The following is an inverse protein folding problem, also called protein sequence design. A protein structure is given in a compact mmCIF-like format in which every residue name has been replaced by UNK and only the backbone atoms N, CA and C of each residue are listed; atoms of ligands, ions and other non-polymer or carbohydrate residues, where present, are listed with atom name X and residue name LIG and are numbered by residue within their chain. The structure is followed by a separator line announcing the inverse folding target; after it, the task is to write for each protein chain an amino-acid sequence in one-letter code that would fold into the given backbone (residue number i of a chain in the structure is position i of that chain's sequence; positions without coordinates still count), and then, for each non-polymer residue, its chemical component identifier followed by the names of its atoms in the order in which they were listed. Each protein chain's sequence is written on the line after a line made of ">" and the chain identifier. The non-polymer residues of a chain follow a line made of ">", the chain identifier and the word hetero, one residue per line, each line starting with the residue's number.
data_IF_253995602842
#
_entry.id   IF_253995602842
#
_cell.length_a   1.000
_cell.length_b   1.000
_cell.length_c   1.000
_cell.angle_alpha   90.00
_cell.angle_beta   90.00
_cell.angle_gamma   90.00
#
_symmetry.space_group_name_H-M   'P 1'
#
loop_
_entity.id
_entity.type
_entity.pdbx_description
1 polymer ?
#
# COMPACT_ATOMS: atom_id res chain seq x y z
N UNK A 1 0.06 49.06 -10.06
CA UNK A 1 -0.05 48.35 -8.79
C UNK A 1 -0.70 46.61 -9.19
N UNK A 2 -1.49 46.40 -10.00
CA UNK A 2 -2.09 45.04 -10.81
C UNK A 2 -1.31 44.41 -11.29
N UNK A 3 -0.26 43.88 -11.42
CA UNK A 3 1.16 43.41 -11.72
C UNK A 3 1.97 42.84 -10.89
N UNK A 4 1.92 43.63 -9.57
CA UNK A 4 3.12 43.28 -8.07
C UNK A 4 1.82 42.14 -7.16
N UNK A 5 0.42 42.56 -7.55
CA UNK A 5 -0.59 40.95 -6.80
C UNK A 5 -0.72 40.19 -7.79
N UNK A 6 -0.61 39.89 -9.12
CA UNK A 6 -0.01 38.57 -9.76
C UNK A 6 1.00 37.74 -9.40
N UNK A 7 1.74 38.59 -9.28
CA UNK A 7 3.23 37.38 -8.99
C UNK A 7 3.24 37.72 -7.69
N UNK A 8 3.20 37.96 -6.94
CA UNK A 8 2.76 37.55 -5.36
C UNK A 8 1.60 36.27 -5.08
N UNK A 9 0.19 36.60 -5.91
CA UNK A 9 -0.38 35.64 -5.98
C UNK A 9 0.47 33.97 -6.60
N UNK A 10 0.89 34.20 -7.81
CA UNK A 10 1.69 33.13 -9.12
C UNK A 10 2.61 32.45 -7.53
N UNK A 11 3.47 32.96 -6.79
CA UNK A 11 4.57 32.63 -5.75
C UNK A 11 3.73 31.60 -4.87
N UNK A 12 2.61 32.79 -3.97
CA UNK A 12 2.07 31.50 -3.01
C UNK A 12 1.77 30.87 -3.82
N UNK A 13 0.35 30.23 -4.88
CA UNK A 13 0.34 28.97 -5.51
C UNK A 13 1.43 28.01 -5.63
N UNK A 14 2.63 28.49 -6.35
CA UNK A 14 4.03 27.80 -6.62
C UNK A 14 4.64 26.98 -5.11
N UNK A 15 4.08 27.67 -4.32
CA UNK A 15 4.63 27.31 -2.81
C UNK A 15 3.72 26.72 -1.96
N UNK A 16 2.70 26.38 -2.49
CA UNK A 16 1.44 25.55 -2.07
C UNK A 16 1.36 24.07 -2.43
N UNK A 17 1.99 24.65 -3.81
CA UNK A 17 2.25 23.35 -4.84
C UNK A 17 3.41 22.31 -4.32
N UNK A 18 4.37 23.34 -4.04
CA UNK A 18 5.77 22.46 -3.44
C UNK A 18 5.95 21.95 -2.41
N UNK A 19 5.11 22.72 -1.57
CA UNK A 19 4.85 22.13 -0.26
C UNK A 19 4.03 21.03 -0.21
N UNK A 20 2.75 21.46 -0.87
CA UNK A 20 1.65 19.80 -0.87
C UNK A 20 2.90 18.68 -1.66
N UNK A 21 3.39 18.96 -2.76
CA UNK A 21 3.68 18.02 -3.17
C UNK A 21 5.24 17.11 -2.40
N UNK A 22 5.88 17.97 -1.47
CA UNK A 22 6.72 17.32 -0.18
C UNK A 22 6.34 17.15 0.53
N UNK A 23 5.05 16.91 0.95
CA UNK A 23 4.23 16.48 2.18
C UNK A 23 3.98 14.93 1.95
N UNK A 24 3.33 15.05 0.60
CA UNK A 24 2.98 13.90 0.22
C UNK A 24 3.84 12.77 -0.11
N UNK A 25 6.03 12.87 -0.53
CA UNK A 25 6.24 12.20 -0.47
C UNK A 25 7.30 11.90 0.81
N UNK A 26 6.68 12.61 2.10
CA UNK A 26 7.16 11.70 3.26
C UNK A 26 6.33 10.97 3.80
N UNK A 27 5.16 11.42 3.71
CA UNK A 27 4.11 10.35 4.19
C UNK A 27 4.00 8.84 3.87
N UNK A 28 4.57 8.75 2.35
CA UNK A 28 4.42 7.53 1.49
C UNK A 28 5.42 7.09 1.90
N UNK A 29 6.43 7.79 2.51
CA UNK A 29 7.63 6.92 3.25
C UNK A 29 7.14 6.05 4.20
N UNK A 30 7.05 7.07 5.18
CA UNK A 30 6.37 6.08 6.78
C UNK A 30 5.27 5.16 6.77
N UNK A 31 4.35 5.33 5.51
CA UNK A 31 3.72 4.55 5.16
C UNK A 31 4.06 3.15 4.53
N UNK A 32 5.15 3.06 3.30
CA UNK A 32 5.65 2.29 2.96
C UNK A 32 6.51 1.35 4.11
N UNK A 33 7.30 1.92 4.97
CA UNK A 33 7.93 1.13 6.17
C UNK A 33 7.57 0.58 7.00
N UNK A 34 5.88 1.01 7.46
CA UNK A 34 4.98 0.33 8.29
C UNK A 34 4.57 -1.04 7.74
N UNK A 35 4.31 -0.76 5.77
CA UNK A 35 3.69 -1.85 5.04
C UNK A 35 4.60 -3.13 5.01
N UNK A 36 5.77 -2.94 4.80
CA UNK A 36 6.70 -3.95 4.19
C UNK A 36 6.77 -4.90 5.74
N UNK A 37 6.71 -4.55 6.98
CA UNK A 37 6.30 -5.56 8.49
C UNK A 37 5.32 -6.69 8.22
N UNK A 38 4.57 -5.68 7.96
CA UNK A 38 3.00 -6.87 7.75
C UNK A 38 3.08 -7.35 6.40
N UNK A 39 3.25 -6.92 5.19
CA UNK A 39 3.41 -7.92 4.22
C UNK A 39 4.53 -8.90 4.00
N UNK A 40 5.79 -8.66 5.00
CA UNK A 40 6.40 -9.71 5.67
C UNK A 40 6.06 -10.78 6.16
N UNK A 41 4.97 -10.79 7.17
CA UNK A 41 4.03 -11.56 7.85
C UNK A 41 2.80 -12.43 7.08
N UNK A 42 2.42 -11.69 5.65
CA UNK A 42 1.16 -12.43 5.44
C UNK A 42 2.22 -13.22 4.34
N UNK A 43 3.50 -12.80 3.56
CA UNK A 43 4.14 -13.53 2.75
C UNK A 43 5.43 -14.52 3.06
N UNK A 44 5.63 -14.72 5.05
CA UNK A 44 5.83 -16.07 5.36
C UNK A 44 5.15 -16.89 5.69
N UNK A 45 3.43 -17.12 5.61
CA UNK A 45 2.35 -17.98 5.63
C UNK A 45 2.72 -18.43 3.79
N UNK A 46 3.01 -17.68 3.21
CA UNK A 46 2.36 -17.97 1.71
C UNK A 46 3.39 -19.37 1.21
N UNK A 47 2.30 -20.11 0.90
CA UNK A 47 2.79 -21.66 0.05
C UNK A 47 2.70 -22.62 1.68
N UNK A 48 2.10 -22.05 2.76
CA UNK A 48 1.94 -23.00 3.62
C UNK A 48 0.38 -23.73 3.77
N UNK A 49 0.18 -24.78 4.04
CA UNK A 49 -1.01 -25.35 4.25
C UNK A 49 -1.90 -25.49 5.53
N UNK A 50 -2.84 -25.62 5.89
CA UNK A 50 -3.40 -24.82 7.15
C UNK A 50 -3.63 -26.52 8.13
N UNK A 51 -3.14 -27.81 7.64
CA UNK A 51 -3.20 -29.38 8.49
C UNK A 51 -1.29 -28.92 8.27
N UNK A 52 -0.94 -28.50 7.99
CA UNK A 52 0.80 -28.73 8.51
C UNK A 52 1.03 -28.85 9.94
N UNK A 53 1.52 -29.94 10.35
CA UNK A 53 1.91 -30.50 11.65
C UNK A 53 2.96 -29.67 12.37
N UNK A 54 4.01 -28.93 11.48
CA UNK A 54 5.16 -28.10 12.14
C UNK A 54 5.02 -26.92 12.09
N UNK A 55 3.96 -26.27 10.86
CA UNK A 55 4.09 -24.77 10.76
C UNK A 55 2.47 -24.28 10.10
N UNK A 56 1.47 -24.25 10.36
CA UNK A 56 0.09 -24.37 9.67
C UNK A 56 0.29 -23.18 9.45
N UNK A 57 -1.08 -22.68 8.35
CA UNK A 57 -1.50 -21.99 7.92
C UNK A 57 -1.81 -20.61 9.13
N UNK A 58 -0.94 -19.29 9.25
CA UNK A 58 -2.14 -19.15 10.48
C UNK A 58 -2.74 -17.70 9.53
N UNK A 59 -3.93 -17.98 9.50
CA UNK A 59 -5.33 -17.27 9.07
C UNK A 59 -5.09 -15.97 10.30
N UNK A 60 -5.10 -16.17 11.13
CA UNK A 60 -5.39 -15.18 12.21
C UNK A 60 -4.17 -13.66 12.04
N UNK A 61 -3.21 -14.29 12.08
CA UNK A 61 -2.03 -13.42 11.89
C UNK A 61 -1.92 -12.74 10.51
N UNK A 62 -2.78 -13.41 9.50
CA UNK A 62 -2.50 -13.48 8.08
C UNK A 62 -4.15 -11.85 8.21
N UNK A 63 -4.80 -11.57 8.69
CA UNK A 63 -6.35 -11.23 8.78
C UNK A 63 -5.78 -10.23 9.19
N UNK A 64 -5.26 -10.26 10.76
CA UNK A 64 -4.98 -9.11 11.55
C UNK A 64 -3.69 -7.91 10.56
N UNK A 65 -3.08 -8.62 10.15
CA UNK A 65 -1.92 -8.08 9.25
C UNK A 65 -2.42 -7.15 8.21
N UNK A 66 -3.34 -8.13 7.18
CA UNK A 66 -4.31 -7.22 6.43
C UNK A 66 -4.73 -6.20 6.74
N UNK A 67 -5.21 -6.43 7.88
CA UNK A 67 -6.34 -4.82 8.68
C UNK A 67 -5.39 -4.14 9.02
N UNK A 68 -4.27 -3.90 9.56
CA UNK A 68 -3.23 -3.05 9.76
C UNK A 68 -2.84 -2.42 8.54
N UNK A 69 -2.63 -3.00 7.42
CA UNK A 69 -1.72 -2.58 6.39
C UNK A 69 -2.92 -1.77 5.65
N UNK A 70 -4.49 -1.97 5.81
CA UNK A 70 -5.54 -1.62 4.92
C UNK A 70 -5.72 -0.27 5.68
N UNK A 71 -5.58 -0.32 7.30
CA UNK A 71 -5.91 0.87 7.94
C UNK A 71 -4.57 2.03 7.79
N UNK A 72 -3.14 1.65 7.53
CA UNK A 72 -2.51 2.27 6.89
C UNK A 72 -2.56 3.37 5.78
N UNK A 73 -2.35 2.05 4.81
CA UNK A 73 -3.06 2.56 3.36
C UNK A 73 -3.45 4.10 3.43
N UNK A 74 -4.91 3.53 4.18
CA UNK A 74 -6.17 4.42 4.48
C UNK A 74 -5.67 6.03 4.52
N UNK A 75 -4.64 6.59 5.40
CA UNK A 75 -4.15 7.37 5.57
C UNK A 75 -3.30 8.33 4.31
N UNK A 76 -2.75 7.71 3.03
CA UNK A 76 -2.48 7.75 1.89
C UNK A 76 -3.16 8.73 1.54
N UNK A 77 -1.91 10.26 1.14
CA UNK A 77 -2.44 11.39 0.56
C UNK A 77 -2.22 11.14 -0.83
N UNK A 78 -2.87 11.67 -2.15
CA UNK A 78 -3.36 11.75 -3.48
C UNK A 78 -2.72 13.32 -3.74
N UNK A 79 -1.59 13.22 -4.56
CA UNK A 79 -1.74 14.28 -5.69
C UNK A 79 -2.27 14.20 -7.15
N UNK A 80 -1.93 13.15 -7.57
CA UNK A 80 -2.99 13.05 -8.58
C UNK A 80 -3.23 11.28 -9.07
N UNK A 81 -3.90 11.38 -10.02
CA UNK A 81 -5.31 10.55 -10.20
C UNK A 81 -4.85 9.27 -10.16
N UNK A 82 -3.45 8.90 -10.89
CA UNK A 82 -2.74 7.28 -11.22
C UNK A 82 -2.15 7.06 -9.54
N UNK A 83 -2.28 7.76 -8.88
CA UNK A 83 -1.42 7.61 -7.64
C UNK A 83 -2.31 7.14 -6.78
N UNK A 84 -4.02 7.60 -6.37
CA UNK A 84 -5.23 7.20 -6.31
C UNK A 84 -5.66 6.09 -7.00
N UNK A 85 -5.23 5.83 -8.10
CA UNK A 85 -6.04 4.74 -8.84
C UNK A 85 -5.18 3.66 -8.13
N UNK A 86 -3.64 3.33 -8.02
CA UNK A 86 -2.48 2.36 -7.89
C UNK A 86 -2.77 1.82 -5.98
N UNK A 87 -3.43 2.92 -5.38
CA UNK A 87 -3.52 2.85 -3.70
C UNK A 87 -4.65 2.19 -3.84
N UNK A 88 -5.73 2.45 -4.82
CA UNK A 88 -7.17 1.08 -4.49
C UNK A 88 -7.29 0.01 -5.36
N UNK A 89 -5.66 0.19 -5.88
CA UNK A 89 -5.40 -1.45 -6.18
C UNK A 89 -4.84 -2.30 -4.67
N UNK A 90 -3.85 -1.61 -4.01
CA UNK A 90 -3.32 -1.61 -3.32
C UNK A 90 -4.52 -2.33 -1.79
N UNK A 91 -4.76 -1.77 -1.91
CA UNK A 91 -6.47 -1.36 -0.60
C UNK A 91 -7.35 -2.37 -1.12
N UNK A 92 -7.60 -2.95 -2.47
CA UNK A 92 -8.60 -3.65 -3.41
C UNK A 92 -7.88 -5.20 -2.58
N UNK A 93 -6.27 -5.51 -2.87
CA UNK A 93 -6.09 -6.80 -3.12
C UNK A 93 -5.61 -7.04 -1.24
N UNK A 94 -5.28 -5.46 -0.31
CA UNK A 94 -5.60 -5.96 0.92
C UNK A 94 -7.20 -6.65 1.63
N UNK A 95 -8.00 -5.81 1.00
CA UNK A 95 -9.67 -6.41 1.36
C UNK A 95 -9.78 -7.45 1.28
N UNK A 96 -9.29 -8.10 0.07
CA UNK A 96 -9.23 -9.61 -0.33
C UNK A 96 -8.70 -10.88 0.23
N UNK A 97 -7.62 -10.31 0.93
CA UNK A 97 -6.90 -10.95 2.06
C UNK A 97 -7.57 -10.96 2.73
N UNK A 98 -7.91 -10.20 3.82
CA UNK A 98 -8.48 -10.12 4.88
C UNK A 98 -9.66 -10.97 4.73
N UNK A 99 -10.64 -10.82 3.90
CA UNK A 99 -11.53 -11.20 3.60
C UNK A 99 -11.53 -12.81 3.23
N UNK A 100 -10.66 -13.17 2.85
CA UNK A 100 -10.28 -14.57 2.31
C UNK A 100 -9.68 -14.89 4.13
N UNK A 101 -9.06 -14.77 4.57
CA UNK A 101 -8.51 -15.05 5.79
C UNK A 101 -9.31 -14.88 6.71
N UNK A 102 -10.49 -14.50 6.69
CA UNK A 102 -11.60 -14.38 7.37
C UNK A 102 -12.48 -15.68 7.86
N UNK A 103 -12.66 -16.27 6.43
CA UNK A 103 -13.30 -17.58 6.32
C UNK A 103 -12.46 -18.40 6.57
N UNK A 104 -11.41 -18.54 6.64
CA UNK A 104 -10.49 -19.62 6.94
C UNK A 104 -11.45 -20.91 6.52
N UNK A 105 -11.84 -20.84 5.12
CA UNK A 105 -12.46 -22.29 4.49
C UNK A 105 -11.39 -23.20 3.70
N UNK A 106 -12.09 -23.65 2.86
CA UNK A 106 -11.18 -24.54 1.66
C UNK A 106 -10.89 -23.13 0.55
N UNK A 107 -9.65 -23.58 -0.04
CA UNK A 107 -9.60 -22.78 -0.99
C UNK A 107 -8.97 -21.03 -0.50
N UNK A 108 -8.97 -20.82 0.89
CA UNK A 108 -8.88 -19.33 1.42
C UNK A 108 -7.45 -19.66 1.46
N UNK A 109 -6.08 -20.30 1.14
CA UNK A 109 -4.61 -19.95 1.14
C UNK A 109 -4.57 -19.89 -0.08
N UNK A 110 -5.04 -20.23 -1.12
CA UNK A 110 -4.99 -19.95 -2.51
C UNK A 110 -5.43 -18.84 -2.91
N UNK A 111 -6.77 -18.63 -2.25
CA UNK A 111 -7.41 -17.04 -2.59
C UNK A 111 -6.28 -15.62 -2.02
N UNK A 112 -5.87 -16.08 -0.58
CA UNK A 112 -4.81 -14.84 -0.37
C UNK A 112 -3.63 -14.99 -1.00
N UNK A 113 -2.65 -16.39 -1.13
CA UNK A 113 -1.53 -16.31 -2.30
C UNK A 113 -2.28 -15.46 -3.38
N UNK A 114 -2.75 -15.87 -4.24
CA UNK A 114 -3.45 -15.36 -5.25
C UNK A 114 -3.58 -13.48 -4.95
N UNK A 115 -4.10 -13.32 -4.55
CA UNK A 115 -4.82 -11.48 -3.91
C UNK A 115 -3.19 -10.93 -3.37
N UNK A 116 -2.39 -11.85 -2.88
CA UNK A 116 -0.91 -11.22 -1.98
C UNK A 116 0.08 -10.86 -3.38
N UNK A 117 -0.01 -12.00 -4.15
CA UNK A 117 0.34 -11.82 -5.87
C UNK A 117 0.50 -10.46 -6.30
N UNK A 118 -0.52 -10.03 -6.33
CA UNK A 118 -1.48 -9.03 -7.31
C UNK A 118 -1.13 -7.34 -6.08
N UNK A 119 -1.17 -7.96 -5.08
CA UNK A 119 -0.88 -6.68 -3.92
C UNK A 119 0.71 -6.35 -4.35
N UNK A 120 2.11 -7.45 -4.48
CA UNK A 120 3.60 -7.25 -4.65
C UNK A 120 3.13 -6.28 -5.90
N UNK A 121 2.52 -6.69 -7.15
CA UNK A 121 2.28 -5.93 -8.11
C UNK A 121 1.82 -4.85 -8.04
N UNK A 122 1.26 -4.79 -7.36
CA UNK A 122 0.60 -3.22 -7.54
C UNK A 122 1.41 -1.75 -6.30
N UNK A 123 1.97 -2.81 -5.58
CA UNK A 123 3.14 -2.21 -4.68
C UNK A 123 4.52 -1.70 -5.67
N UNK A 124 4.99 -2.46 -6.43
CA UNK A 124 6.06 -2.10 -7.68
C UNK A 124 5.25 -1.64 -8.46
N UNK A 125 4.27 -1.27 -8.74
CA UNK A 125 3.83 -0.82 -9.67
C UNK A 125 3.83 1.27 -9.35
N UNK A 126 3.69 1.34 -7.99
CA UNK A 126 3.77 2.91 -7.44
C UNK A 126 5.36 2.76 -7.17
N UNK A 127 6.02 2.16 -7.08
CA UNK A 127 7.32 1.91 -6.77
C UNK A 127 8.04 2.63 -7.85
N UNK A 128 8.09 2.01 -9.25
CA UNK A 128 7.81 2.10 -10.34
C UNK A 128 7.79 3.63 -11.19
N UNK A 129 6.43 3.90 -10.86
CA UNK A 129 6.48 4.97 -11.66
C UNK A 129 6.76 6.15 -10.34
N UNK A 130 6.89 6.54 -9.04
CA UNK A 130 7.13 7.70 -8.33
C UNK A 130 8.35 7.93 -7.56
N UNK A 131 8.93 6.67 -7.59
CA UNK A 131 10.86 5.97 -7.36
C UNK A 131 11.12 5.36 -8.52
N UNK A 132 11.52 5.22 -9.55
CA UNK A 132 11.61 4.79 -10.64
C UNK A 132 13.25 4.61 -10.85
N UNK A 133 14.37 5.90 -9.97
CA UNK A 133 15.63 5.64 -9.54
C UNK A 133 16.08 4.64 -8.86
N UNK A 134 15.03 4.68 -7.72
CA UNK A 134 15.43 3.75 -6.35
C UNK A 134 15.21 2.42 -6.48
N UNK A 135 15.77 1.52 -5.77
CA UNK A 135 15.65 0.41 -5.43
C UNK A 135 14.97 0.20 -4.48
N UNK A 136 13.60 -0.11 -4.13
CA UNK A 136 12.27 -0.29 -3.26
C UNK A 136 12.28 -1.47 -3.26
N UNK A 137 12.21 -2.09 -1.85
CA UNK A 137 11.51 -3.86 -1.97
C UNK A 137 9.72 -3.58 -1.91
N UNK A 138 9.15 -4.41 -2.41
CA UNK A 138 7.86 -4.47 -2.56
C UNK A 138 7.29 -4.07 -1.52
#
# INVERSE_FOLDING_TARGET
>A
MKGKNFFVAGLIVVAMFMAGTTVGYASDKDICEKQIDYYIKIKMNDGLLPGDEFNPYDFKGVGEAATIMLENEGKRTHNDKNHAAITRLVSGHLANIKAAAGKAAEGSVESVGHSLRFLYLSCKACHKVYSTEMRLRP
#
